data_IF_949499438274
#
_entry.id   IF_949499438274
#
_cell.length_a   1.000
_cell.length_b   1.000
_cell.length_c   1.000
_cell.angle_alpha   90.00
_cell.angle_beta   90.00
_cell.angle_gamma   90.00
#
_symmetry.space_group_name_H-M   'P 1'
#
loop_
_entity.id
_entity.type
_entity.pdbx_description
1 polymer ?
#
# COMPACT_ATOMS: atom_id res chain seq x y z
N UNK A 1 6.02 15.94 1.84
CA UNK A 1 5.77 16.89 0.79
C UNK A 1 6.47 16.20 -0.29
N UNK A 2 7.35 15.62 -0.91
CA UNK A 2 7.69 15.18 -2.31
C UNK A 2 7.07 14.04 -2.61
N UNK A 3 6.05 13.68 -2.22
CA UNK A 3 4.97 12.66 -2.47
C UNK A 3 3.32 13.02 -2.53
N UNK A 4 3.51 14.22 -2.06
CA UNK A 4 2.09 14.89 -2.47
C UNK A 4 1.17 14.85 -0.93
N UNK A 5 1.61 13.99 0.02
CA UNK A 5 0.44 13.65 0.92
C UNK A 5 0.48 14.76 2.13
N UNK A 6 1.51 15.59 2.05
CA UNK A 6 1.66 16.61 3.09
C UNK A 6 2.34 18.37 2.00
N UNK A 7 2.01 19.53 3.16
CA UNK A 7 2.35 20.60 2.20
C UNK A 7 3.30 21.51 3.24
N UNK A 8 3.84 21.75 2.97
CA UNK A 8 4.72 23.14 4.08
C UNK A 8 3.85 24.10 4.49
N UNK A 9 4.11 24.49 5.66
CA UNK A 9 3.16 25.58 6.04
C UNK A 9 4.64 26.26 6.57
N UNK A 10 5.05 27.84 6.35
CA UNK A 10 5.69 28.36 6.66
C UNK A 10 5.68 29.64 7.94
N UNK A 11 6.84 30.11 8.51
CA UNK A 11 6.71 30.94 9.03
C UNK A 11 7.12 30.26 11.02
N UNK A 12 7.65 31.18 12.15
CA UNK A 12 7.38 30.91 13.13
C UNK A 12 7.20 29.41 13.58
N UNK A 13 5.85 28.87 13.56
CA UNK A 13 5.18 28.33 14.21
C UNK A 13 4.66 27.31 12.38
N UNK A 14 5.64 27.05 11.95
CA UNK A 14 5.35 26.41 10.40
C UNK A 14 5.49 24.84 10.79
N UNK A 15 5.78 23.65 9.33
CA UNK A 15 5.74 22.34 9.85
C UNK A 15 4.92 22.07 8.39
N UNK A 16 4.08 20.83 8.63
CA UNK A 16 3.79 20.34 7.51
C UNK A 16 2.02 19.83 7.35
N UNK A 17 1.28 20.58 7.17
CA UNK A 17 0.13 19.89 7.08
C UNK A 17 -0.20 18.93 5.99
N UNK A 18 -1.67 17.70 5.91
CA UNK A 18 -2.10 17.20 5.52
C UNK A 18 -2.72 17.41 3.98
N UNK A 19 -2.31 17.05 2.77
CA UNK A 19 -3.20 17.80 2.11
C UNK A 19 -4.52 17.30 1.71
N UNK A 20 -4.92 15.98 1.97
CA UNK A 20 -6.12 15.59 2.16
C UNK A 20 -6.67 15.21 3.44
N UNK A 21 -8.07 14.87 3.38
CA UNK A 21 -8.28 13.86 4.27
C UNK A 21 -7.79 12.61 4.79
N UNK A 22 -7.24 12.01 5.75
CA UNK A 22 -6.95 10.17 6.13
C UNK A 22 -8.28 9.20 5.49
N UNK A 23 -9.07 9.64 5.45
CA UNK A 23 -10.76 8.94 5.01
C UNK A 23 -10.83 8.77 3.92
N UNK A 24 -9.79 9.47 3.27
CA UNK A 24 -9.92 9.68 1.38
C UNK A 24 -8.80 9.13 0.71
N UNK A 25 -7.28 8.52 1.92
CA UNK A 25 -6.32 8.18 0.92
C UNK A 25 -6.41 6.84 1.44
N UNK A 26 -6.28 5.97 0.26
CA UNK A 26 -6.68 4.54 -0.03
C UNK A 26 -4.80 4.05 0.44
N UNK A 27 -5.19 2.79 0.82
CA UNK A 27 -4.02 2.81 2.19
C UNK A 27 -2.79 1.73 0.58
N UNK A 28 -3.33 1.11 0.03
CA UNK A 28 -2.51 0.62 -1.07
C UNK A 28 -1.96 1.35 -2.12
N UNK A 29 -2.82 2.69 -2.58
CA UNK A 29 -2.09 3.54 -2.99
C UNK A 29 -1.38 4.41 -2.38
N UNK A 30 -1.10 4.32 -0.73
CA UNK A 30 -0.36 5.22 -0.15
C UNK A 30 1.00 4.56 -0.02
N UNK A 31 1.23 3.09 0.43
CA UNK A 31 1.63 2.07 0.24
C UNK A 31 2.64 1.99 -1.03
N UNK A 32 2.34 1.70 -2.33
CA UNK A 32 2.78 1.91 -3.45
C UNK A 32 3.78 3.48 -4.02
N UNK A 33 2.95 4.81 -3.33
CA UNK A 33 3.52 5.92 -3.44
C UNK A 33 5.07 5.66 -2.75
N UNK A 34 4.67 5.53 -1.46
CA UNK A 34 5.99 5.42 -0.88
C UNK A 34 7.25 4.29 -1.00
N UNK A 35 6.89 3.22 -1.00
CA UNK A 35 8.06 2.12 -1.02
C UNK A 35 8.37 1.97 -2.81
N UNK A 36 7.42 2.17 -3.90
CA UNK A 36 7.71 2.00 -5.22
C UNK A 36 6.35 0.37 -5.20
N UNK A 37 6.59 0.13 -6.73
CA UNK A 37 5.64 -0.87 -6.21
C UNK A 37 5.41 -2.22 -5.90
N UNK A 38 4.55 -2.92 -5.04
CA UNK A 38 4.86 -3.97 -4.24
C UNK A 38 3.80 -5.27 -4.68
N UNK A 39 4.94 -6.03 -4.73
CA UNK A 39 4.47 -7.41 -4.64
C UNK A 39 5.02 -8.06 -3.26
N UNK A 40 4.31 -8.85 -2.51
CA UNK A 40 4.77 -10.31 -1.85
C UNK A 40 5.83 -10.34 -1.37
N UNK A 41 6.23 -10.97 -2.78
CA UNK A 41 7.63 -11.40 -3.59
C UNK A 41 8.29 -11.31 -3.92
N UNK A 42 9.17 -10.65 -4.54
CA UNK A 42 9.55 -10.36 -5.74
C UNK A 42 9.66 -10.98 -7.00
N UNK A 43 9.04 -11.97 -7.34
CA UNK A 43 8.85 -13.11 -8.34
C UNK A 43 7.57 -12.96 -8.63
N UNK A 44 6.53 -12.45 -7.99
CA UNK A 44 5.21 -12.32 -8.25
C UNK A 44 5.07 -11.64 -9.71
N UNK A 45 5.98 -10.50 -10.21
CA UNK A 45 5.74 -9.65 -11.35
C UNK A 45 6.71 -9.77 -12.21
N UNK A 46 8.15 -10.85 -12.12
CA UNK A 46 8.65 -11.07 -13.26
C UNK A 46 8.14 -11.72 -14.56
N UNK A 47 8.94 -11.15 -15.50
CA UNK A 47 9.03 -11.83 -16.88
C UNK A 47 9.83 -12.81 -17.16
N UNK A 48 9.23 -14.02 -17.84
CA UNK A 48 9.98 -15.13 -18.52
C UNK A 48 11.35 -15.21 -18.17
N UNK A 49 12.28 -13.89 -19.21
CA UNK A 49 13.18 -14.11 -19.19
C UNK A 49 14.09 -13.19 -17.95
N UNK A 50 13.52 -13.00 -17.31
CA UNK A 50 14.03 -12.94 -15.61
C UNK A 50 14.43 -14.02 -14.84
N UNK A 51 13.65 -15.03 -15.25
CA UNK A 51 13.85 -16.13 -13.82
C UNK A 51 13.53 -17.37 -15.08
N UNK A 52 14.83 -18.33 -14.92
CA UNK A 52 14.99 -19.20 -15.76
C UNK A 52 14.35 -20.68 -15.12
N UNK A 53 13.69 -20.65 -13.78
CA UNK A 53 12.78 -21.36 -13.27
C UNK A 53 11.09 -21.24 -13.44
N UNK A 54 11.14 -20.00 -14.40
CA UNK A 54 9.61 -19.78 -14.02
C UNK A 54 8.41 -20.70 -14.43
N UNK A 55 8.86 -21.29 -15.68
CA UNK A 55 8.48 -22.18 -16.13
C UNK A 55 7.68 -23.55 -15.11
N UNK A 56 9.08 -24.07 -13.99
CA UNK A 56 8.64 -25.02 -13.23
C UNK A 56 8.49 -24.67 -11.87
N UNK A 57 8.39 -23.23 -11.63
CA UNK A 57 8.38 -22.51 -9.92
C UNK A 57 6.27 -23.27 -9.76
N UNK A 58 6.63 -23.93 -8.82
CA UNK A 58 5.07 -24.35 -8.54
C UNK A 58 4.77 -23.34 -7.94
N UNK A 59 5.47 -22.93 -6.61
CA UNK A 59 5.34 -22.13 -5.82
C UNK A 59 4.95 -20.45 -6.22
N UNK A 60 4.87 -19.92 -7.46
CA UNK A 60 4.34 -18.91 -8.12
C UNK A 60 3.40 -18.42 -8.28
N UNK A 61 2.44 -19.31 -8.39
CA UNK A 61 0.86 -19.53 -8.72
C UNK A 61 0.22 -19.12 -7.34
N UNK A 62 0.28 -20.14 -6.40
CA UNK A 62 -0.13 -19.74 -4.77
C UNK A 62 0.23 -18.32 -4.40
N UNK A 63 1.48 -17.62 -4.37
CA UNK A 63 2.18 -16.02 -4.46
C UNK A 63 1.33 -15.65 -4.54
N UNK A 64 0.93 -15.74 -6.40
CA UNK A 64 0.39 -15.10 -6.71
C UNK A 64 -1.42 -14.56 -6.27
N UNK A 65 -2.07 -15.74 -6.03
CA UNK A 65 -3.00 -15.38 -5.57
C UNK A 65 -2.85 -14.96 -4.08
N UNK A 66 -1.73 -15.40 -3.36
CA UNK A 66 -1.71 -14.23 -1.71
C UNK A 66 -1.64 -13.33 -2.14
N UNK A 67 -0.74 -12.73 -2.92
CA UNK A 67 -0.49 -11.37 -3.22
C UNK A 67 -1.89 -10.61 -3.56
N UNK A 68 -2.78 -10.95 -4.60
CA UNK A 68 -4.14 -10.47 -4.94
C UNK A 68 -5.02 -10.49 -4.21
N UNK A 69 -4.67 -11.16 -2.93
CA UNK A 69 -5.53 -10.98 -1.47
C UNK A 69 -5.44 -10.36 -0.66
N UNK A 70 -3.63 -10.16 -0.71
CA UNK A 70 -3.45 -8.37 0.42
C UNK A 70 -3.58 -7.14 -0.18
N UNK A 71 -3.42 -7.31 -2.04
CA UNK A 71 -3.65 -5.96 -2.56
C UNK A 71 -5.30 -5.62 -1.89
N UNK A 72 -6.49 -6.88 -2.43
CA UNK A 72 -7.20 -6.28 -2.41
C UNK A 72 -8.01 -5.74 -0.94
N UNK A 73 -7.57 -6.52 0.19
CA UNK A 73 -7.63 -6.11 1.55
C UNK A 73 -7.29 -4.72 1.90
N UNK A 74 -5.90 -4.19 1.61
CA UNK A 74 -4.75 -3.08 1.38
C UNK A 74 -6.37 -1.96 0.60
N UNK A 75 -6.69 -2.39 -0.49
CA UNK A 75 -7.11 -1.52 -1.54
C UNK A 75 -9.00 -0.95 -0.55
N UNK A 76 -9.10 -1.99 0.14
CA UNK A 76 -10.56 -1.43 1.19
C UNK A 76 -10.32 -0.76 2.58
N UNK A 77 -9.07 -0.43 2.71
CA UNK A 77 -8.40 0.22 3.51
C UNK A 77 -8.37 1.80 3.32
N UNK A 78 -8.60 2.91 4.25
CA UNK A 78 -8.27 3.48 4.36
C UNK A 78 -6.89 4.03 5.41
N UNK A 79 -5.68 5.46 5.11
CA UNK A 79 -5.28 5.64 5.96
C UNK A 79 -5.69 6.12 7.84
N UNK A 80 -7.39 6.64 7.46
CA UNK A 80 -8.00 6.63 8.66
C UNK A 80 -8.23 5.52 9.68
N UNK A 81 -8.39 4.53 8.75
CA UNK A 81 -8.78 3.14 9.29
C UNK A 81 -7.55 2.84 10.45
N UNK A 82 -6.30 2.81 9.49
CA UNK A 82 -5.02 2.55 10.36
C UNK A 82 -4.60 2.94 10.98
N UNK A 83 -4.33 4.74 11.26
CA UNK A 83 -4.50 5.38 12.34
C UNK A 83 -5.48 5.44 13.73
N UNK A 84 -6.50 5.08 13.09
CA UNK A 84 -7.75 4.81 14.18
C UNK A 84 -8.63 3.34 13.86
N UNK A 85 -7.40 2.63 14.84
CA UNK A 85 -8.04 0.88 14.15
C UNK A 85 -8.56 0.77 15.31
N UNK A 86 -10.42 0.93 14.81
CA UNK A 86 -11.08 0.48 15.16
C UNK A 86 -11.76 1.37 16.83
N UNK A 87 -12.10 2.21 16.80
CA UNK A 87 -13.44 2.85 18.10
C UNK A 87 -14.19 1.61 18.25
N UNK A 88 -14.09 0.56 19.37
CA UNK A 88 -14.73 -0.33 19.83
C UNK A 88 -16.14 -0.11 19.64
N UNK A 89 -16.72 -0.85 19.18
CA UNK A 89 -18.11 -0.93 18.94
C UNK A 89 -18.99 -0.66 17.10
N UNK A 90 -18.66 -1.85 16.85
CA UNK A 90 -19.89 -2.34 15.67
C UNK A 90 -19.63 -4.10 15.20
N UNK A 91 -20.43 -4.43 16.07
CA UNK A 91 -20.05 -5.97 15.83
C UNK A 91 -20.20 -6.60 14.69
N UNK A 92 -19.31 -7.51 14.53
CA UNK A 92 -19.73 -9.21 13.82
C UNK A 92 -21.17 -9.76 14.14
#
# INVERSE_FOLDING_TARGET
ARKGFVEPVQGAQGGYRLKARLADVNLWQFLERMEGPLGIVDCVNVSEDECSQLESCSIRNPMQVIDHTLKAVFTDLSLEQVVRPYARGRGL
#
